data_IF_957867848955
#
_entry.id   IF_957867848955
#
_cell.length_a   1.000
_cell.length_b   1.000
_cell.length_c   1.000
_cell.angle_alpha   90.00
_cell.angle_beta   90.00
_cell.angle_gamma   90.00
#
_symmetry.space_group_name_H-M   'P 1'
#
loop_
_entity.id
_entity.type
_entity.pdbx_description
1 polymer ?
#
# COMPACT_ATOMS: atom_id res chain seq x y z
N UNK A 1 -16.10 -5.12 27.36
CA UNK A 1 -15.37 -5.59 26.47
C UNK A 1 -15.15 -5.94 25.21
N UNK A 2 -14.13 -5.06 24.10
CA UNK A 2 -14.16 -5.42 22.82
C UNK A 2 -14.00 -6.97 22.27
N UNK A 3 -15.15 -7.34 21.50
CA UNK A 3 -15.00 -8.44 21.16
C UNK A 3 -14.12 -8.56 19.92
N UNK A 4 -13.57 -9.50 19.22
CA UNK A 4 -12.85 -10.06 18.07
C UNK A 4 -12.96 -8.70 16.97
N UNK A 5 -14.46 -9.02 16.89
CA UNK A 5 -15.15 -7.68 15.41
C UNK A 5 -14.78 -6.31 15.73
N UNK A 6 -14.45 -5.92 16.86
CA UNK A 6 -14.33 -4.82 17.52
C UNK A 6 -12.66 -3.93 17.43
N UNK A 7 -12.07 -5.14 17.66
CA UNK A 7 -10.42 -5.38 17.63
C UNK A 7 -10.03 -5.07 16.31
N UNK A 8 -10.81 -6.07 15.41
CA UNK A 8 -10.45 -5.89 14.05
C UNK A 8 -10.86 -4.48 12.96
N UNK A 9 -11.93 -4.31 13.70
CA UNK A 9 -12.63 -2.93 13.32
C UNK A 9 -11.72 -1.90 13.85
N UNK A 10 -10.99 -1.97 15.23
CA UNK A 10 -10.25 -0.82 15.17
C UNK A 10 -9.02 -0.71 14.52
N UNK A 11 -8.54 -2.08 14.18
CA UNK A 11 -7.33 -2.02 13.68
C UNK A 11 -7.40 -1.81 11.92
N UNK A 12 -8.33 -1.72 11.22
CA UNK A 12 -8.51 -1.22 10.02
C UNK A 12 -9.01 -0.04 10.29
N UNK A 13 -9.40 0.99 11.17
CA UNK A 13 -9.33 2.12 11.33
C UNK A 13 -8.15 2.79 11.50
N UNK A 14 -7.23 2.44 11.84
CA UNK A 14 -5.59 3.16 12.47
C UNK A 14 -5.29 2.54 10.85
N UNK A 15 -5.12 1.58 10.44
CA UNK A 15 -4.73 1.00 8.84
C UNK A 15 -5.56 2.31 8.10
N UNK A 16 -6.88 2.68 7.67
CA UNK A 16 -7.31 3.61 7.23
C UNK A 16 -6.76 4.92 7.33
N UNK A 17 -6.75 5.27 8.80
CA UNK A 17 -6.13 6.68 9.32
C UNK A 17 -4.34 6.86 8.35
N UNK A 18 -3.92 6.16 8.54
CA UNK A 18 -2.82 5.62 7.99
C UNK A 18 -2.37 6.00 6.37
N UNK A 19 -3.60 5.48 5.42
CA UNK A 19 -3.77 5.53 4.49
C UNK A 19 -4.21 7.01 4.22
N UNK A 20 -4.82 7.67 4.44
CA UNK A 20 -5.45 8.81 4.52
C UNK A 20 -4.49 9.66 3.91
N UNK A 21 -4.95 10.53 2.88
CA UNK A 21 -3.94 11.44 2.30
C UNK A 21 -2.73 11.14 1.51
N UNK A 22 -2.65 10.05 1.74
CA UNK A 22 -1.29 8.74 0.99
C UNK A 22 -1.17 9.43 -0.50
N UNK A 23 -2.27 9.77 -1.21
CA UNK A 23 -2.91 9.03 -2.56
C UNK A 23 -2.79 7.63 -2.40
N UNK A 24 -3.26 7.28 -1.72
CA UNK A 24 -4.49 5.55 -1.81
C UNK A 24 -5.45 5.69 -2.33
N UNK A 25 -6.03 6.21 -1.63
CA UNK A 25 -7.65 6.51 -2.41
C UNK A 25 -7.53 6.45 -3.67
N UNK A 26 -6.78 7.26 -4.83
CA UNK A 26 -6.78 7.18 -5.92
C UNK A 26 -6.14 6.28 -6.65
N UNK A 27 -5.30 4.86 -6.00
CA UNK A 27 -4.61 3.82 -6.36
C UNK A 27 -5.88 2.86 -6.27
N UNK A 28 -6.74 2.46 -5.99
CA UNK A 28 -7.74 1.87 -6.72
C UNK A 28 -8.57 2.02 -7.61
N UNK A 29 -8.85 3.60 -7.31
CA UNK A 29 -9.68 4.22 -8.32
C UNK A 29 -9.13 3.92 -9.44
N UNK A 30 -7.42 4.21 -9.81
CA UNK A 30 -7.03 4.17 -11.19
C UNK A 30 -6.89 2.60 -11.47
N UNK A 31 -6.76 1.90 -10.80
CA UNK A 31 -6.75 0.64 -11.38
C UNK A 31 -8.00 -0.30 -11.87
N UNK A 32 -8.73 0.70 -11.46
CA UNK A 32 -10.76 0.31 -11.48
C UNK A 32 -11.22 -0.77 -10.91
N UNK A 33 -10.05 -1.18 -9.47
CA UNK A 33 -11.00 -1.72 -8.63
C UNK A 33 -11.90 -1.41 -7.46
N UNK A 34 -11.91 0.03 -7.41
CA UNK A 34 -13.06 0.17 -6.42
C UNK A 34 -13.57 1.86 -7.38
N UNK A 35 -14.89 2.57 -6.84
CA UNK A 35 -15.15 3.54 -7.13
C UNK A 35 -14.52 4.87 -5.98
N UNK A 36 -14.36 5.75 -6.13
CA UNK A 36 -13.84 6.76 -5.12
C UNK A 36 -14.97 6.91 -3.77
N UNK A 37 -16.28 6.70 -3.94
CA UNK A 37 -17.00 6.69 -2.64
C UNK A 37 -16.65 5.49 -1.85
N UNK A 38 -16.40 4.12 -2.92
CA UNK A 38 -15.85 3.03 -2.17
C UNK A 38 -14.88 2.95 -1.41
N UNK A 39 -13.62 3.52 -1.87
CA UNK A 39 -12.36 3.91 -1.20
C UNK A 39 -12.34 4.61 -0.26
N UNK A 40 -13.37 5.57 0.26
CA UNK A 40 -13.54 6.91 1.18
C UNK A 40 -14.48 5.65 2.46
N UNK A 41 -15.22 4.93 1.67
CA UNK A 41 -15.77 3.92 2.76
C UNK A 41 -14.94 2.73 3.66
N UNK A 42 -13.33 2.51 2.91
CA UNK A 42 -12.76 1.98 3.34
C UNK A 42 -11.60 2.26 4.65
N UNK A 43 -10.69 3.89 4.11
CA UNK A 43 -10.52 4.36 5.51
C UNK A 43 -11.39 4.31 6.87
N UNK A 44 -12.71 4.63 6.62
CA UNK A 44 -13.41 4.57 7.87
C UNK A 44 -13.82 3.05 7.81
N UNK A 45 -13.63 2.11 7.66
CA UNK A 45 -13.87 0.62 8.12
C UNK A 45 -15.61 0.38 8.13
N UNK A 46 -16.39 1.02 6.47
CA UNK A 46 -17.87 1.15 6.77
C UNK A 46 -18.26 -0.57 6.82
N UNK A 47 -17.48 -1.41 6.43
CA UNK A 47 -17.54 -2.49 5.85
C UNK A 47 -16.80 -3.20 6.38
N UNK A 48 -16.19 -4.02 7.64
CA UNK A 48 -15.19 -4.69 8.03
C UNK A 48 -14.93 -6.19 7.10
N UNK A 49 -15.50 -6.57 6.57
CA UNK A 49 -14.97 -7.72 5.88
C UNK A 49 -14.53 -7.46 4.09
N UNK A 50 -15.42 -5.96 3.71
CA UNK A 50 -14.42 -5.59 2.88
C UNK A 50 -13.41 -4.94 2.66
N UNK A 51 -13.45 -4.15 3.54
CA UNK A 51 -11.91 -3.33 3.93
C UNK A 51 -10.97 -3.91 4.52
N UNK A 52 -10.96 -4.98 5.14
CA UNK A 52 -10.08 -6.00 5.26
C UNK A 52 -9.71 -7.12 4.04
N UNK A 53 -10.41 -6.90 2.94
CA UNK A 53 -10.05 -7.49 1.66
C UNK A 53 -9.31 -6.43 0.90
N UNK A 54 -9.44 -5.18 0.77
CA UNK A 54 -9.10 -4.24 0.31
C UNK A 54 -7.72 -3.87 1.09
N UNK A 55 -7.55 -4.02 1.98
CA UNK A 55 -6.32 -3.57 2.81
C UNK A 55 -5.36 -4.84 2.80
N UNK A 56 -5.74 -6.23 2.41
CA UNK A 56 -4.86 -7.02 2.01
C UNK A 56 -4.16 -6.79 0.97
N UNK A 57 -5.24 -6.64 0.00
CA UNK A 57 -4.56 -6.84 -1.54
C UNK A 57 -3.81 -5.46 -1.90
N UNK A 58 -3.99 -4.47 -1.23
CA UNK A 58 -3.56 -2.82 -0.97
C UNK A 58 -1.85 -3.03 0.23
N UNK A 59 -1.69 -4.03 0.72
CA UNK A 59 -0.52 -5.06 1.54
C UNK A 59 0.43 -5.67 0.72
N UNK A 60 -0.55 -6.75 -0.26
CA UNK A 60 0.25 -7.89 -0.96
C UNK A 60 1.36 -6.51 -2.22
N UNK A 61 -0.02 -5.74 -2.52
CA UNK A 61 0.42 -4.70 -3.97
C UNK A 61 1.29 -4.17 -3.65
N UNK A 62 1.45 -3.25 -2.27
CA UNK A 62 2.67 -2.46 -1.58
C UNK A 62 4.06 -3.38 -1.41
N UNK A 63 3.56 -4.55 -1.16
CA UNK A 63 5.05 -5.76 -0.87
C UNK A 63 5.79 -5.70 -2.40
N UNK A 64 5.11 -6.56 -3.56
CA UNK A 64 5.66 -6.00 -4.33
C UNK A 64 6.23 -5.32 -4.90
N UNK A 65 5.36 -3.57 -4.75
CA UNK A 65 5.94 -2.80 -5.71
C UNK A 65 7.28 -2.54 -4.64
N UNK A 66 7.92 -2.53 -3.66
CA UNK A 66 8.48 -2.17 -2.77
C UNK A 66 9.71 -3.35 -2.81
N UNK A 67 9.65 -4.31 -3.36
CA UNK A 67 10.80 -5.50 -4.03
C UNK A 67 10.98 -5.22 -5.27
N UNK A 68 10.15 -4.80 -5.78
CA UNK A 68 10.53 -4.10 -7.02
C UNK A 68 11.55 -3.12 -7.35
N UNK A 69 10.80 -1.75 -6.75
CA UNK A 69 12.15 -0.90 -6.15
C UNK A 69 13.07 -1.16 -5.67
N UNK A 70 13.04 -1.92 -4.87
CA UNK A 70 14.82 -2.22 -4.23
C UNK A 70 15.49 -3.08 -5.14
N UNK A 71 15.09 -3.93 -6.27
CA UNK A 71 16.08 -4.41 -6.85
C UNK A 71 16.38 -3.74 -7.86
N UNK A 72 15.52 -2.83 -8.40
CA UNK A 72 16.14 -1.44 -9.55
C UNK A 72 17.27 -0.72 -8.72
N UNK A 73 17.08 -0.21 -7.14
CA UNK A 73 17.82 0.20 -6.78
C UNK A 73 19.51 -0.17 -6.30
N UNK A 74 19.46 -1.57 -6.17
CA UNK A 74 20.55 -2.31 -5.84
C UNK A 74 21.43 -2.51 -7.59
N UNK A 75 20.35 -2.48 -8.31
CA UNK A 75 20.91 -2.78 -9.58
C UNK A 75 21.37 -1.35 -10.33
N UNK A 76 20.74 -0.20 -10.13
CA UNK A 76 21.47 1.04 -10.47
C UNK A 76 22.93 1.17 -9.16
N UNK A 77 22.97 0.94 -8.23
CA UNK A 77 24.26 0.72 -7.58
C UNK A 77 25.28 -0.12 -8.57
N UNK A 78 24.93 -1.06 -8.25
CA UNK A 78 25.81 -2.27 -9.32
C UNK A 78 26.66 -1.66 -10.72
N UNK A 79 25.39 -1.23 -11.67
CA UNK A 79 25.86 -0.52 -12.76
C UNK A 79 26.54 0.96 -12.26
N UNK A 80 26.18 1.49 -11.42
CA UNK A 80 27.29 2.84 -10.80
C UNK A 80 28.69 2.14 -10.75
N UNK A 81 28.83 1.38 -10.14
CA UNK A 81 29.95 0.75 -9.37
C UNK A 81 31.06 -0.11 -10.45
N UNK A 82 30.26 -0.14 -11.39
CA UNK A 82 30.44 -1.06 -12.61
C UNK A 82 31.57 0.10 -13.80
N UNK A 83 30.96 0.96 -13.49
CA UNK A 83 31.96 2.57 -14.69
C UNK A 83 33.23 2.85 -13.88
N UNK A 84 34.28 1.85 -13.91
CA UNK A 84 35.30 2.44 -13.70
C UNK A 84 35.83 3.98 -14.27
N UNK A 85 36.27 4.97 -13.18
CA UNK A 85 36.81 6.03 -13.76
C UNK A 85 37.42 6.09 -14.68
N UNK A 86 37.33 6.98 -15.51
CA UNK A 86 38.33 6.96 -16.54
C UNK A 86 39.70 7.88 -16.35
N UNK A 87 40.75 6.90 -16.70
CA UNK A 87 42.02 7.19 -16.00
C UNK A 87 42.50 7.94 -17.01
N UNK A 88 42.70 9.81 -16.92
CA UNK A 88 43.28 10.42 -17.45
C UNK A 88 45.32 10.46 -17.46
#
# INVERSE_FOLDING_TARGET
>A
MLGGLHIEMASLVVLGDHLEGRGWTGAPVQAGVATSETTDSFLKASHVARTRRDHQATASSLYLLQQSAYRESIQTLEDVSNVVPFED
#
